data_IF_070515108551
#
_entry.id   IF_070515108551
#
_cell.length_a   1.000
_cell.length_b   1.000
_cell.length_c   1.000
_cell.angle_alpha   90.00
_cell.angle_beta   90.00
_cell.angle_gamma   90.00
#
_symmetry.space_group_name_H-M   'P 1'
#
loop_
_entity.id
_entity.type
_entity.pdbx_description
1 polymer ?
#
# COMPACT_ATOMS: atom_id res chain seq x y z
N UNK A 1 13.16 -6.76 4.19
CA UNK A 1 12.76 -5.79 3.03
C UNK A 1 13.10 -6.97 1.90
N UNK A 2 14.13 -8.44 2.01
CA UNK A 2 13.98 -9.50 1.04
C UNK A 2 12.66 -10.16 1.05
N UNK A 3 11.57 -10.52 1.96
CA UNK A 3 10.72 -11.02 1.77
C UNK A 3 9.60 -10.28 1.15
N UNK A 4 9.89 -8.94 1.37
CA UNK A 4 9.10 -8.18 0.70
C UNK A 4 8.89 -8.21 -1.15
N UNK A 5 10.30 -8.30 -1.45
CA UNK A 5 10.78 -8.48 -2.98
C UNK A 5 10.76 -9.89 -3.62
N UNK A 6 10.44 -10.39 -2.92
CA UNK A 6 10.33 -12.22 -2.95
C UNK A 6 9.34 -12.27 -3.17
N UNK A 7 8.05 -11.39 -2.42
CA UNK A 7 6.81 -11.60 -2.63
C UNK A 7 6.80 -11.30 -4.15
N UNK A 8 6.86 -10.10 -4.26
CA UNK A 8 6.34 -8.95 -5.58
C UNK A 8 7.01 -9.35 -6.70
N UNK A 9 8.06 -10.11 -6.54
CA UNK A 9 8.62 -10.75 -8.04
C UNK A 9 7.56 -12.53 -8.15
N UNK A 10 7.03 -12.93 -7.11
CA UNK A 10 6.19 -14.53 -7.29
C UNK A 10 4.82 -13.77 -7.56
N UNK A 11 4.42 -12.77 -7.50
CA UNK A 11 2.98 -12.04 -7.75
C UNK A 11 3.50 -11.44 -9.56
N UNK A 12 4.45 -11.00 -9.71
CA UNK A 12 4.59 -10.61 -10.55
C UNK A 12 4.42 -12.24 -12.10
N UNK A 13 5.61 -12.65 -11.00
CA UNK A 13 5.65 -14.36 -11.91
C UNK A 13 3.88 -15.00 -12.66
N UNK A 14 3.46 -15.12 -11.28
CA UNK A 14 1.92 -15.23 -11.27
C UNK A 14 0.98 -14.24 -12.50
N UNK A 15 1.22 -13.52 -12.81
CA UNK A 15 0.62 -12.18 -13.12
C UNK A 15 -1.06 -11.74 -12.46
N UNK A 16 -0.35 -11.10 -11.16
CA UNK A 16 -1.19 -10.89 -10.32
C UNK A 16 -1.22 -9.68 -10.32
N UNK A 17 -2.18 -8.66 -10.19
CA UNK A 17 -2.68 -7.46 -10.18
C UNK A 17 -1.74 -6.66 -8.93
N UNK A 18 -0.62 -6.08 -8.50
CA UNK A 18 -0.08 -5.22 -8.20
C UNK A 18 -0.57 -3.68 -7.81
N UNK A 19 -0.59 -3.59 -6.46
CA UNK A 19 -0.95 -1.96 -6.17
C UNK A 19 0.23 -1.94 -4.73
N UNK A 20 1.10 -0.49 -5.11
CA UNK A 20 1.74 -0.01 -4.12
C UNK A 20 1.19 1.52 -3.52
N UNK A 21 1.30 1.55 -2.04
CA UNK A 21 0.59 2.56 -1.85
C UNK A 21 1.78 3.41 -1.15
N UNK A 22 2.28 4.82 -1.76
CA UNK A 22 3.04 5.75 -1.21
C UNK A 22 1.96 6.57 0.00
N UNK A 23 2.67 6.78 0.77
CA UNK A 23 1.95 8.07 2.15
C UNK A 23 2.50 8.93 2.43
N UNK A 24 1.58 10.26 2.19
CA UNK A 24 2.33 11.45 2.48
C UNK A 24 1.95 11.50 3.85
N UNK A 25 2.76 12.31 4.66
CA UNK A 25 2.53 12.73 6.42
C UNK A 25 1.40 12.99 6.28
N UNK A 26 0.79 12.30 7.46
CA UNK A 26 -1.06 12.19 7.81
C UNK A 26 -0.92 13.93 8.15
N UNK A 27 -2.22 14.23 7.44
CA UNK A 27 -2.84 15.77 8.10
C UNK A 27 -1.91 17.08 6.86
N UNK A 28 -1.33 17.02 6.13
CA UNK A 28 -0.56 17.84 5.34
C UNK A 28 -1.83 18.51 4.64
N UNK A 29 -2.81 18.03 4.10
CA UNK A 29 -3.90 18.75 3.81
C UNK A 29 -4.70 19.09 5.05
N UNK A 30 -4.69 18.78 6.20
CA UNK A 30 -6.02 19.03 7.15
C UNK A 30 -4.52 20.42 8.50
N UNK A 31 -3.37 20.57 8.30
CA UNK A 31 -2.39 20.99 9.08
C UNK A 31 -1.55 21.46 7.98
N UNK A 32 -1.48 22.64 7.68
CA UNK A 32 -0.84 23.27 6.88
C UNK A 32 1.03 23.12 7.20
N UNK A 33 0.72 23.07 8.31
CA UNK A 33 2.33 22.93 9.53
C UNK A 33 2.86 21.65 9.44
N UNK A 34 2.32 20.79 9.11
CA UNK A 34 2.70 19.68 8.63
C UNK A 34 2.78 18.95 7.67
N UNK A 35 2.46 19.99 6.69
CA UNK A 35 2.09 20.16 5.11
C UNK A 35 4.09 20.65 4.74
N UNK A 36 5.12 19.80 5.42
CA UNK A 36 6.09 19.91 4.34
C UNK A 36 5.75 19.12 3.14
N UNK A 37 6.53 20.39 2.17
CA UNK A 37 6.37 19.68 0.33
C UNK A 37 7.08 18.53 0.13
N UNK A 38 5.73 17.55 0.61
CA UNK A 38 6.43 16.22 0.03
C UNK A 38 6.89 15.19 -1.43
N UNK A 39 8.35 16.30 -1.85
CA UNK A 39 8.79 15.65 -2.92
C UNK A 39 9.88 15.44 -2.92
N UNK A 40 10.79 15.10 -1.47
CA UNK A 40 11.81 14.56 -1.19
C UNK A 40 12.24 13.09 -1.64
N UNK A 41 12.97 12.61 -1.92
CA UNK A 41 13.36 11.08 -2.55
C UNK A 41 12.90 10.11 -1.06
N UNK A 42 12.71 10.73 0.23
CA UNK A 42 12.43 9.84 1.29
C UNK A 42 10.85 9.74 1.32
N UNK A 43 10.09 9.77 0.09
CA UNK A 43 8.47 9.54 -0.17
C UNK A 43 8.79 8.50 -0.96
N UNK A 44 9.71 7.95 -1.92
CA UNK A 44 9.51 7.05 -2.98
C UNK A 44 9.81 5.63 -2.70
N UNK A 45 8.77 4.69 -3.54
CA UNK A 45 9.26 3.21 -2.97
C UNK A 45 11.00 3.02 -2.76
N UNK A 46 11.05 2.10 -2.13
CA UNK A 46 12.38 1.53 -2.08
C UNK A 46 13.00 0.85 -3.72
N UNK A 47 14.30 1.05 -4.24
CA UNK A 47 14.60 1.17 -5.43
C UNK A 47 14.22 -0.21 -5.81
N UNK A 48 14.36 -1.27 -4.83
CA UNK A 48 14.16 -3.06 -4.99
C UNK A 48 13.02 -3.22 -5.48
N UNK A 49 11.62 -2.55 -4.52
CA UNK A 49 10.13 -2.42 -4.80
C UNK A 49 9.61 -1.65 -5.92
N UNK A 50 10.62 -0.80 -6.85
CA UNK A 50 9.87 0.32 -7.75
C UNK A 50 8.47 -0.48 -8.28
N UNK A 51 7.76 0.28 -8.99
CA UNK A 51 6.66 -0.16 -9.51
C UNK A 51 7.25 -0.47 -11.00
N UNK A 52 6.95 -1.73 -11.86
CA UNK A 52 6.47 -0.99 -12.98
C UNK A 52 5.24 -0.60 -13.99
N UNK A 53 5.22 -0.49 -14.92
CA UNK A 53 4.90 0.58 -15.86
C UNK A 53 2.74 0.29 -15.93
N UNK A 54 2.60 -0.86 -15.36
CA UNK A 54 1.34 -1.84 -15.20
C UNK A 54 0.60 -1.82 -13.90
N UNK A 55 1.67 -1.86 -13.43
CA UNK A 55 1.45 -1.51 -11.79
C UNK A 55 0.38 -0.56 -11.63
N UNK A 56 -0.54 -0.45 -9.79
CA UNK A 56 -0.92 0.96 -9.70
C UNK A 56 -0.26 1.33 -8.97
N UNK A 57 0.21 2.52 -8.63
CA UNK A 57 0.57 3.14 -7.68
C UNK A 57 -0.47 4.36 -7.51
N UNK A 58 -0.53 4.12 -5.85
CA UNK A 58 -1.69 5.33 -5.16
C UNK A 58 -1.27 5.93 -4.15
N UNK A 59 -1.05 6.96 -3.84
CA UNK A 59 -0.44 7.97 -2.83
C UNK A 59 -1.62 8.50 -2.05
N UNK A 60 -1.59 8.07 -0.94
CA UNK A 60 -2.66 8.07 0.32
C UNK A 60 -2.10 8.92 1.51
N UNK A 61 -3.27 9.82 2.08
CA UNK A 61 -2.93 10.70 3.27
C UNK A 61 -3.70 10.73 4.44
N UNK A 62 -4.09 9.02 3.86
CA UNK A 62 -4.67 8.43 5.51
C UNK A 62 -3.91 7.43 6.31
N UNK A 63 -4.16 6.81 7.02
CA UNK A 63 -3.35 5.19 7.40
C UNK A 63 -3.82 4.12 6.67
N UNK A 64 -4.62 4.06 5.91
CA UNK A 64 -5.23 2.84 5.33
C UNK A 64 -5.58 3.80 3.84
N UNK A 65 -4.86 2.79 2.91
CA UNK A 65 -4.99 2.82 1.70
C UNK A 65 -6.21 3.40 0.73
N UNK A 66 -7.29 3.10 1.32
CA UNK A 66 -8.52 2.88 0.95
C UNK A 66 -9.28 4.66 0.67
N UNK A 67 -9.13 4.84 2.15
CA UNK A 67 -9.80 5.80 2.13
C UNK A 67 -10.04 7.06 1.49
N UNK A 68 -8.70 7.52 1.05
CA UNK A 68 -7.72 9.00 0.58
C UNK A 68 -7.78 8.78 -1.01
N UNK A 69 -7.92 7.04 -1.33
CA UNK A 69 -7.48 6.95 -3.31
C UNK A 69 -8.67 6.43 -4.06
N UNK A 70 -8.07 5.91 -5.09
CA UNK A 70 -8.90 5.78 -6.37
C UNK A 70 -8.94 3.87 -6.50
N UNK A 71 -7.79 3.27 -5.15
CA UNK A 71 -7.69 2.22 -5.21
C UNK A 71 -8.90 1.16 -5.46
N UNK A 72 -9.76 1.35 -4.19
CA UNK A 72 -10.83 0.49 -4.99
C UNK A 72 -11.53 0.26 -6.01
N UNK A 73 -11.93 1.71 -6.38
CA UNK A 73 -11.78 1.32 -8.39
C UNK A 73 -11.20 0.28 -9.28
N UNK A 74 -10.03 1.10 -9.33
CA UNK A 74 -8.40 -0.18 -9.66
C UNK A 74 -8.61 -1.39 -9.54
N UNK A 75 -8.75 -1.38 -8.19
CA UNK A 75 -9.15 -3.13 -7.96
C UNK A 75 -10.26 -4.13 -8.62
N UNK A 76 -11.14 -2.85 -8.74
CA UNK A 76 -12.83 -3.69 -9.00
C UNK A 76 -12.61 -3.74 -10.40
N UNK A 77 -12.02 -3.11 -10.85
CA UNK A 77 -11.74 -2.83 -12.64
C UNK A 77 -11.28 -3.85 -13.10
N UNK A 78 -9.97 -4.23 -12.10
CA UNK A 78 -9.53 -5.60 -12.46
C UNK A 78 -9.95 -7.05 -12.27
N UNK A 79 -10.96 -6.89 -11.43
CA UNK A 79 -11.86 -7.78 -10.76
C UNK A 79 -11.16 -8.33 -9.78
N UNK A 80 -10.34 -8.02 -8.94
CA UNK A 80 -9.95 -8.00 -7.99
C UNK A 80 -10.96 -8.41 -6.80
N UNK A 81 -10.74 -9.75 -5.74
CA UNK A 81 -12.08 -9.69 -4.50
C UNK A 81 -10.78 -10.35 -3.43
N UNK A 82 -9.52 -10.54 -3.45
CA UNK A 82 -8.58 -11.41 -2.51
C UNK A 82 -7.47 -10.21 -2.62
N UNK A 83 -7.11 -9.66 -1.39
CA UNK A 83 -6.03 -8.99 -1.02
C UNK A 83 -4.78 -9.80 -0.53
N UNK A 84 -3.45 -9.80 -0.77
CA UNK A 84 -2.14 -10.23 0.26
C UNK A 84 -2.02 -8.93 0.06
N UNK A 85 -1.63 -8.57 1.69
CA UNK A 85 -0.73 -7.03 2.51
C UNK A 85 0.35 -7.64 3.31
N UNK A 86 1.29 -6.66 2.75
CA UNK A 86 2.77 -6.80 2.30
C UNK A 86 3.06 -5.12 2.71
N UNK A 87 4.43 -4.77 3.70
CA UNK A 87 4.68 -3.65 4.06
C UNK A 87 4.98 -3.42 5.70
N UNK A 88 4.78 -2.14 5.68
CA UNK A 88 4.82 -1.57 7.19
C UNK A 88 4.13 0.24 7.26
N UNK A 89 3.78 0.37 8.23
CA UNK A 89 3.98 -0.37 9.56
C UNK A 89 2.88 -1.29 9.79
N UNK A 90 3.06 -2.68 10.56
CA UNK A 90 1.86 -3.69 10.98
C UNK A 90 0.76 -3.46 11.74
N UNK A 91 0.66 -2.80 12.25
CA UNK A 91 -0.18 -1.72 13.90
C UNK A 91 -0.96 -1.18 13.37
N UNK A 92 -0.51 0.02 12.26
CA UNK A 92 -0.49 1.34 11.66
C UNK A 92 -0.95 1.09 10.18
N UNK A 93 -0.73 1.30 9.36
CA UNK A 93 -0.82 1.34 7.76
C UNK A 93 -1.40 -0.27 7.24
N UNK A 94 -0.64 -1.24 7.55
CA UNK A 94 -1.35 -2.33 6.93
C UNK A 94 -2.55 -3.06 7.86
N UNK A 95 -2.83 -2.86 9.13
CA UNK A 95 -4.06 -2.88 9.80
C UNK A 95 -5.12 -1.69 9.67
N UNK A 96 -4.82 -0.76 9.36
CA UNK A 96 -5.74 0.02 8.80
C UNK A 96 -6.41 -0.22 7.24
N UNK A 97 -5.53 -0.46 6.19
CA UNK A 97 -5.75 -0.94 4.79
C UNK A 97 -6.61 -2.74 5.49
N UNK A 98 -6.05 -2.98 5.84
CA UNK A 98 -7.29 -4.65 6.13
C UNK A 98 -8.29 -4.41 6.44
N UNK A 99 -8.55 -3.63 7.87
CA UNK A 99 -10.14 -3.17 8.30
C UNK A 99 -10.86 -2.26 6.66
N UNK A 100 -10.19 -1.62 6.17
CA UNK A 100 -11.01 -0.59 5.17
C UNK A 100 -11.23 -2.04 4.35
N UNK A 101 -10.25 -2.70 3.93
CA UNK A 101 -11.03 -3.82 2.55
C UNK A 101 -11.90 -4.76 3.01
N UNK A 102 -11.41 -5.29 4.37
CA UNK A 102 -12.71 -6.00 4.86
C UNK A 102 -14.14 -5.18 5.06
N UNK A 103 -14.07 -4.36 5.03
CA UNK A 103 -15.49 -3.21 5.25
C UNK A 103 -16.16 -3.27 3.84
N UNK A 104 -15.07 -3.46 2.88
CA UNK A 104 -15.48 -3.62 1.20
C UNK A 104 -15.61 -4.50 0.61
N UNK A 105 -15.50 -5.80 1.32
CA UNK A 105 -16.08 -7.01 1.37
C UNK A 105 -15.03 -7.67 0.32
N UNK A 106 -13.48 -7.31 0.43
CA UNK A 106 -12.35 -8.15 0.11
C UNK A 106 -11.79 -9.18 0.93
N UNK A 107 -11.54 -10.36 0.37
CA UNK A 107 -10.96 -11.37 1.07
C UNK A 107 -9.26 -10.59 1.95
N UNK A 108 -8.98 -10.72 3.09
CA UNK A 108 -7.79 -10.47 2.70
C UNK A 108 -6.71 -11.36 4.00
N UNK A 109 -5.67 -11.31 3.08
CA UNK A 109 -4.93 -12.31 3.89
C UNK A 109 -3.34 -11.10 4.10
N UNK A 110 -2.63 -11.07 5.42
CA UNK A 110 -1.50 -10.91 5.56
C UNK A 110 -0.09 -11.50 5.38
N UNK A 111 0.78 -11.22 4.58
CA UNK A 111 1.70 -11.89 4.25
C UNK A 111 2.93 -11.91 5.74
N UNK A 112 2.81 -12.40 6.69
CA UNK A 112 3.40 -11.86 8.04
C UNK A 112 5.22 -12.07 7.65
N UNK A 113 5.95 -12.67 7.11
CA UNK A 113 7.32 -12.52 7.09
C UNK A 113 7.25 -11.48 5.95
N UNK A 114 6.61 -10.92 5.28
CA UNK A 114 6.70 -9.28 4.58
C UNK A 114 5.99 -8.16 5.45
N UNK A 115 5.44 -8.00 6.72
CA UNK A 115 5.27 -7.51 7.40
C UNK A 115 6.07 -6.71 8.57
N UNK A 116 5.84 -5.36 8.68
CA UNK A 116 7.01 -5.22 10.26
C UNK A 116 6.29 -4.00 10.90
N UNK A 117 6.61 -3.89 12.26
CA UNK A 117 6.15 -3.05 13.38
C UNK A 117 7.61 -2.44 13.84
N UNK A 118 7.53 -1.94 14.98
CA UNK A 118 8.07 -1.09 16.05
C UNK A 118 8.00 -2.00 17.07
N UNK A 119 8.91 -2.78 17.84
CA UNK A 119 8.23 -3.44 18.95
C UNK A 119 9.45 -2.34 20.18
#
# INVERSE_FOLDING_TARGET
>A
IEAVEDLLLACRQAGLTIAHSRSHRYGAHVLPELATPTVDETYELHPRLRALPDEIVVDKFTFGAFASTELEARLRERGVTRILLAGVLTNVCIMATAVQAVDRMFRVCLVEDACGAFS
#
